data_IF_052738325293
#
_entry.id   IF_052738325293
#
_cell.length_a   1.000
_cell.length_b   1.000
_cell.length_c   1.000
_cell.angle_alpha   90.00
_cell.angle_beta   90.00
_cell.angle_gamma   90.00
#
_symmetry.space_group_name_H-M   'P 1'
#
loop_
_entity.id
_entity.type
_entity.pdbx_description
1 polymer ?
#
# COMPACT_ATOMS: atom_id res chain seq x y z
N UNK A 1 -25.11 3.04 36.70
CA UNK A 1 -24.48 2.02 35.62
C UNK A 1 -24.49 2.92 34.15
N UNK A 2 -24.19 3.98 34.04
CA UNK A 2 -24.00 5.03 32.87
C UNK A 2 -22.65 5.35 32.93
N UNK A 3 -22.05 5.85 34.38
CA UNK A 3 -20.54 6.02 34.04
C UNK A 3 -19.03 5.48 33.94
N UNK A 4 -20.09 3.92 34.78
CA UNK A 4 -18.83 2.50 34.06
C UNK A 4 -18.71 2.02 32.36
N UNK A 5 -19.49 2.51 32.00
CA UNK A 5 -19.83 2.37 30.33
C UNK A 5 -18.30 3.29 29.71
N UNK A 6 -18.81 4.72 30.18
CA UNK A 6 -17.99 5.56 29.42
C UNK A 6 -16.30 4.97 29.54
N UNK A 7 -15.74 4.78 30.82
CA UNK A 7 -14.76 4.29 31.10
C UNK A 7 -14.18 3.20 29.96
N UNK A 8 -15.10 2.12 30.02
CA UNK A 8 -14.86 1.34 28.79
C UNK A 8 -14.09 1.80 27.68
N UNK A 9 -15.21 2.52 27.16
CA UNK A 9 -14.85 2.91 25.76
C UNK A 9 -13.77 3.79 25.61
N UNK A 10 -13.10 4.67 27.11
CA UNK A 10 -11.81 5.26 26.95
C UNK A 10 -10.67 4.74 26.92
N UNK A 11 -11.04 3.64 27.51
CA UNK A 11 -10.02 2.71 27.66
C UNK A 11 -9.65 1.65 26.59
N UNK A 12 -10.70 0.93 25.65
CA UNK A 12 -10.25 0.79 24.25
C UNK A 12 -10.39 1.91 23.49
N UNK A 13 -10.14 3.43 23.52
CA UNK A 13 -9.67 4.12 22.73
C UNK A 13 -8.36 4.56 22.96
N UNK A 14 -7.34 4.43 24.50
CA UNK A 14 -6.27 4.56 24.74
C UNK A 14 -5.77 3.48 24.13
N UNK A 15 -6.15 2.56 24.59
CA UNK A 15 -5.05 1.05 24.17
C UNK A 15 -5.46 -0.14 22.96
N UNK A 16 -6.70 0.80 22.13
CA UNK A 16 -6.71 0.04 20.55
C UNK A 16 -5.36 0.57 19.70
N UNK A 17 -4.25 1.35 20.63
CA UNK A 17 -3.62 0.93 19.03
C UNK A 17 -3.15 -0.01 18.79
N UNK A 18 -3.80 -0.35 17.84
CA UNK A 18 -3.21 -1.72 17.32
C UNK A 18 -1.62 -1.17 16.81
N UNK A 19 -0.83 -2.18 17.27
CA UNK A 19 0.47 -2.41 16.80
C UNK A 19 0.73 -2.46 15.35
N UNK A 20 0.51 -1.45 14.42
CA UNK A 20 1.36 -1.50 13.44
C UNK A 20 2.79 -2.05 13.53
N UNK A 21 2.95 -3.17 13.81
CA UNK A 21 4.42 -3.61 14.03
C UNK A 21 5.07 -3.07 12.56
N UNK A 22 6.11 -2.26 13.26
CA UNK A 22 7.43 -2.01 12.13
C UNK A 22 8.25 -3.49 12.20
N UNK A 23 7.44 -4.45 11.58
CA UNK A 23 8.82 -5.67 11.64
C UNK A 23 8.93 -5.54 10.31
N UNK A 24 10.36 -5.31 10.21
CA UNK A 24 11.49 -5.37 9.17
C UNK A 24 11.27 -6.83 9.22
N UNK A 25 10.97 -7.81 7.94
CA UNK A 25 10.91 -8.61 7.83
C UNK A 25 11.19 -8.66 6.46
N UNK A 26 12.43 -9.71 6.18
CA UNK A 26 12.92 -10.13 4.98
C UNK A 26 11.31 -10.31 4.14
N UNK A 27 11.65 -9.72 2.76
CA UNK A 27 11.11 -10.34 1.56
C UNK A 27 11.41 -12.02 1.50
N UNK A 28 11.38 -12.76 1.94
CA UNK A 28 11.31 -13.82 1.13
C UNK A 28 9.60 -13.56 0.47
N UNK A 29 9.90 -13.66 -0.98
CA UNK A 29 8.65 -14.01 -1.96
C UNK A 29 8.11 -14.86 -1.71
N UNK A 30 6.84 -14.92 -0.66
CA UNK A 30 5.83 -15.44 -0.55
C UNK A 30 5.15 -15.76 -1.49
N UNK A 31 5.43 -17.14 -2.26
CA UNK A 31 5.07 -17.49 -3.57
C UNK A 31 3.38 -17.16 -3.66
N UNK A 32 3.16 -16.09 -4.29
CA UNK A 32 1.83 -15.31 -4.32
C UNK A 32 1.46 -16.33 -5.77
N UNK A 33 2.09 -16.78 -6.48
CA UNK A 33 1.71 -17.44 -7.72
C UNK A 33 0.54 -19.01 -7.32
N UNK A 34 0.59 -19.58 -5.69
CA UNK A 34 -0.40 -20.15 -5.50
C UNK A 34 -1.32 -19.40 -4.74
N UNK A 35 -1.78 -18.21 -4.66
CA UNK A 35 -2.64 -17.77 -4.50
C UNK A 35 -3.68 -17.08 -5.50
N UNK A 36 -2.95 -17.91 -6.96
CA UNK A 36 -3.69 -17.27 -8.34
C UNK A 36 -3.52 -15.90 -8.53
N UNK A 37 -2.62 -14.93 -7.73
CA UNK A 37 -2.04 -13.45 -8.02
C UNK A 37 -1.07 -13.44 -8.75
N UNK A 38 -1.64 -12.94 -10.29
CA UNK A 38 -0.29 -12.90 -11.66
C UNK A 38 0.36 -12.41 -10.96
N UNK A 39 1.88 -12.55 -10.95
CA UNK A 39 3.51 -11.75 -11.24
C UNK A 39 3.40 -10.53 -11.96
N UNK A 40 3.48 -9.50 -10.96
CA UNK A 40 3.51 -8.07 -11.62
C UNK A 40 4.43 -7.54 -12.53
N UNK A 41 4.04 -7.15 -14.05
CA UNK A 41 4.97 -7.21 -14.67
C UNK A 41 5.84 -6.13 -14.94
N UNK A 42 5.80 -5.18 -13.95
CA UNK A 42 6.84 -3.90 -13.50
C UNK A 42 6.37 -2.88 -14.90
N UNK A 43 6.81 -1.43 -14.22
CA UNK A 43 6.47 -0.51 -15.59
C UNK A 43 7.38 -0.32 -16.33
N UNK A 44 8.00 -1.02 -16.92
CA UNK A 44 9.38 -1.00 -18.65
C UNK A 44 8.23 -1.72 -19.10
N UNK A 45 7.22 -2.72 -18.86
CA UNK A 45 6.44 -4.12 -19.69
C UNK A 45 5.87 -3.89 -20.44
N UNK A 46 5.97 -4.22 -21.70
CA UNK A 46 4.95 -4.06 -23.19
C UNK A 46 3.25 -4.04 -22.74
N UNK A 47 3.35 -4.57 -21.63
CA UNK A 47 1.68 -4.44 -21.00
C UNK A 47 1.19 -3.07 -20.45
N UNK A 48 2.26 -2.21 -20.25
CA UNK A 48 1.90 -1.31 -19.89
C UNK A 48 0.88 -0.01 -20.16
N UNK A 49 -0.15 0.31 -19.69
CA UNK A 49 -0.61 1.73 -20.47
C UNK A 49 -0.71 2.50 -19.96
N UNK A 50 -0.22 2.85 -18.69
CA UNK A 50 -0.08 4.52 -18.24
C UNK A 50 -0.34 4.41 -16.41
N UNK A 51 -0.25 5.44 -15.91
CA UNK A 51 -0.58 5.24 -14.36
C UNK A 51 -1.65 6.67 -14.32
N UNK A 52 -2.31 6.29 -13.41
CA UNK A 52 -3.06 8.17 -12.17
C UNK A 52 -2.83 8.16 -10.97
N UNK A 53 -2.60 9.40 -10.83
CA UNK A 53 -2.86 9.92 -9.65
C UNK A 53 -3.93 9.61 -8.96
N UNK A 54 -4.16 8.75 -7.27
CA UNK A 54 -5.22 8.91 -6.63
C UNK A 54 -5.42 9.90 -6.17
N UNK A 55 -6.77 10.30 -5.26
CA UNK A 55 -6.76 11.03 -4.23
C UNK A 55 -6.25 11.51 -3.48
N UNK A 56 -5.70 10.13 -2.88
CA UNK A 56 -4.77 10.10 -1.67
C UNK A 56 -3.29 10.38 -1.94
N UNK A 57 -2.85 11.16 -1.48
CA UNK A 57 -1.32 11.50 -1.80
C UNK A 57 -0.07 9.79 -1.81
N UNK A 58 0.32 10.19 -2.69
CA UNK A 58 1.95 9.10 -2.66
C UNK A 58 0.93 8.14 -3.11
N UNK A 59 -0.58 7.58 -3.33
CA UNK A 59 -1.05 6.47 -4.19
C UNK A 59 -0.91 7.06 -5.83
N UNK A 60 -0.11 5.93 -6.43
CA UNK A 60 -0.46 6.03 -8.03
C UNK A 60 -1.43 4.30 -8.45
N UNK A 61 -1.80 4.26 -9.14
CA UNK A 61 -2.87 3.60 -10.17
C UNK A 61 -1.85 3.24 -11.23
N UNK A 62 -1.27 2.01 -11.99
CA UNK A 62 -0.97 1.25 -12.72
C UNK A 62 -1.78 0.16 -13.44
N UNK A 63 -2.19 0.72 -14.57
CA UNK A 63 -2.76 -0.04 -15.97
C UNK A 63 -1.90 -1.25 -16.67
N UNK A 64 -2.35 -2.33 -16.57
CA UNK A 64 -1.76 -3.63 -17.77
C UNK A 64 -2.71 -4.35 -18.44
N UNK A 65 -2.69 -4.26 -19.83
CA UNK A 65 -2.98 -5.25 -20.83
C UNK A 65 -2.31 -6.13 -21.15
N UNK A 66 -2.21 -7.66 -20.33
CA UNK A 66 -1.27 -8.20 -20.74
C UNK A 66 -1.28 -8.95 -21.98
N UNK A 67 -2.29 -9.23 -22.45
CA UNK A 67 -2.48 -10.22 -23.70
C UNK A 67 -2.45 -9.28 -24.70
N UNK A 68 -2.64 -7.75 -24.31
CA UNK A 68 -2.87 -6.88 -25.79
C UNK A 68 -3.85 -6.52 -26.58
N UNK A 69 -4.82 -6.59 -26.14
CA UNK A 69 -5.98 -7.08 -26.81
C UNK A 69 -7.07 -5.62 -27.02
N UNK A 70 -6.19 -4.15 -25.87
CA UNK A 70 -6.58 -3.13 -25.31
C UNK A 70 -8.06 -3.42 -24.45
N UNK A 71 -7.91 -4.41 -23.94
CA UNK A 71 -9.05 -4.21 -22.74
C UNK A 71 -7.53 -4.42 -21.27
N UNK A 72 -7.83 -3.45 -20.33
CA UNK A 72 -7.83 -4.09 -18.65
C UNK A 72 -7.78 -5.22 -18.34
N UNK A 73 -6.74 -5.79 -18.18
CA UNK A 73 -6.65 -6.99 -17.58
C UNK A 73 -6.40 -7.04 -16.12
N UNK A 74 -5.27 -6.16 -15.34
CA UNK A 74 -4.68 -5.64 -14.19
C UNK A 74 -4.71 -4.28 -13.45
N UNK A 75 -4.77 -3.98 -12.40
CA UNK A 75 -4.47 -2.91 -11.84
C UNK A 75 -3.47 -2.73 -11.08
N UNK A 76 -2.51 -2.41 -10.67
CA UNK A 76 -1.83 -2.32 -9.28
C UNK A 76 -2.20 -1.36 -8.96
N UNK A 77 -2.23 -0.78 -6.96
CA UNK A 77 -2.12 0.61 -6.38
C UNK A 77 -0.72 0.10 -5.90
N UNK A 78 -0.38 1.33 -5.81
CA UNK A 78 0.96 1.60 -4.99
C UNK A 78 1.22 2.94 -4.15
N UNK A 79 1.59 2.79 -3.09
CA UNK A 79 2.06 3.82 -2.00
C UNK A 79 3.45 4.44 -2.58
N UNK A 80 4.23 5.02 -3.12
CA UNK A 80 4.95 5.96 -3.56
C UNK A 80 5.80 6.80 -2.14
N UNK A 81 6.55 6.85 -1.22
CA UNK A 81 6.88 7.57 -0.10
C UNK A 81 8.21 7.90 -1.18
N UNK A 82 8.85 9.27 -0.66
CA UNK A 82 9.72 10.10 -1.15
C UNK A 82 10.11 10.09 0.67
N UNK A 83 11.45 9.97 0.63
CA UNK A 83 12.61 9.68 1.68
C UNK A 83 12.83 11.13 1.39
N UNK A 84 12.75 11.54 2.46
CA UNK A 84 13.26 13.58 2.56
C UNK A 84 14.45 13.17 2.63
N UNK A 85 15.75 13.76 2.16
CA UNK A 85 16.93 13.70 2.42
C UNK A 85 16.87 15.05 3.58
N UNK A 86 16.81 15.08 4.77
CA UNK A 86 17.16 15.29 6.12
C UNK A 86 18.81 15.96 5.59
N UNK A 87 18.52 16.70 5.24
CA UNK A 87 19.88 17.93 5.11
C UNK A 87 19.54 18.86 5.95
N UNK A 88 20.16 18.03 7.68
CA UNK A 88 19.94 18.85 8.82
C UNK A 88 20.56 20.91 8.06
N UNK A 89 19.67 21.45 8.24
CA UNK A 89 19.37 22.62 8.30
C UNK A 89 20.27 23.63 8.96
N UNK A 90 21.57 23.58 9.63
CA UNK A 90 22.31 24.11 10.60
C UNK A 90 21.87 25.71 10.14
N UNK A 91 21.06 26.41 10.73
CA UNK A 91 20.95 27.86 10.97
C UNK A 91 22.12 28.56 11.94
#
# INVERSE_FOLDING_TARGET
MRKLALHIVLFLFVFGAVHVGAQGMNESETDLSDLGIPKEPGWKHPSYRGWESLSVPGLIATYYDLDRDNKLDYMVIRKVIRKASTEETTI
#
